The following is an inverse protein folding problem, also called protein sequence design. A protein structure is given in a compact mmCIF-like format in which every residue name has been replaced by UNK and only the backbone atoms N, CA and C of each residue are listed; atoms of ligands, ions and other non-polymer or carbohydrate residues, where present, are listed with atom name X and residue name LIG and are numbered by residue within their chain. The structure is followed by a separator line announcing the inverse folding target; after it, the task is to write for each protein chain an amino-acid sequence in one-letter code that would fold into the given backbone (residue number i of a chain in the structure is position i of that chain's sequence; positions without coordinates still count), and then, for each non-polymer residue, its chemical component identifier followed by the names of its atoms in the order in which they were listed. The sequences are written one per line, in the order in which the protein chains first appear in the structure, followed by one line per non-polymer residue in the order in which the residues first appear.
data_IF_010666672428
#
_entry.id   IF_010666672428
#
_cell.length_a   1.000
_cell.length_b   1.000
_cell.length_c   1.000
_cell.angle_alpha   90.00
_cell.angle_beta   90.00
_cell.angle_gamma   90.00
#
_symmetry.space_group_name_H-M   'P 1'
#
loop_
_entity.id
_entity.type
_entity.pdbx_description
1 polymer ?
#
# COMPACT_ATOMS: atom_id res chain seq x y z
N UNK A 1 29.81 12.14 59.76
CA UNK A 1 29.02 10.94 59.45
C UNK A 1 27.62 11.12 58.67
N UNK A 2 26.98 11.82 59.36
CA UNK A 2 25.47 11.43 58.40
C UNK A 2 25.47 12.00 57.44
N UNK A 3 26.11 13.29 56.60
CA UNK A 3 26.17 13.52 55.27
C UNK A 3 26.12 12.28 54.09
N UNK A 4 27.66 11.32 54.66
CA UNK A 4 28.02 9.89 54.14
C UNK A 4 26.60 9.30 53.91
N UNK A 5 25.69 8.67 55.18
CA UNK A 5 24.81 8.48 54.91
C UNK A 5 23.49 8.47 54.43
N UNK A 6 23.24 9.56 54.70
CA UNK A 6 22.30 10.40 53.49
C UNK A 6 22.44 10.54 51.61
N UNK A 7 23.66 10.59 51.66
CA UNK A 7 24.05 10.57 49.91
C UNK A 7 24.11 8.90 49.85
N UNK A 8 24.35 7.77 50.24
CA UNK A 8 23.66 6.38 50.31
C UNK A 8 22.54 5.87 50.08
N UNK A 9 21.73 6.40 50.46
CA UNK A 9 20.28 6.16 50.36
C UNK A 9 19.66 7.37 49.33
N UNK A 10 20.14 8.40 49.06
CA UNK A 10 19.34 9.48 48.00
C UNK A 10 20.05 8.86 46.57
N UNK A 11 21.01 8.27 46.01
CA UNK A 11 21.35 7.81 44.80
C UNK A 11 20.51 6.80 44.46
N UNK A 12 20.39 5.54 45.32
CA UNK A 12 19.48 4.25 44.90
C UNK A 12 18.33 4.94 44.62
N UNK A 13 17.50 5.64 45.91
CA UNK A 13 16.16 6.84 45.30
C UNK A 13 16.00 7.26 43.89
N UNK A 14 16.99 8.00 43.28
CA UNK A 14 16.90 8.99 42.38
C UNK A 14 17.44 7.90 41.33
N UNK A 15 17.85 7.20 41.13
CA UNK A 15 18.13 5.89 39.84
C UNK A 15 16.36 5.32 40.00
N UNK A 16 16.11 4.68 41.16
CA UNK A 16 14.49 3.89 41.43
C UNK A 16 13.75 4.79 40.58
N UNK A 17 13.76 6.62 41.14
CA UNK A 17 12.49 7.18 40.47
C UNK A 17 13.01 7.49 39.00
N UNK A 18 14.26 7.73 37.97
CA UNK A 18 14.81 7.41 37.10
C UNK A 18 14.16 6.27 36.10
N UNK A 19 14.09 5.62 36.86
CA UNK A 19 13.68 3.83 36.00
C UNK A 19 11.98 3.97 35.55
N UNK A 20 11.05 4.48 37.36
CA UNK A 20 10.28 4.69 37.08
C UNK A 20 9.80 5.38 36.02
N UNK A 21 10.13 6.39 36.18
CA UNK A 21 9.85 7.81 34.88
C UNK A 21 10.29 7.26 33.61
N UNK A 22 10.80 6.51 33.34
CA UNK A 22 11.31 5.64 32.01
C UNK A 22 10.37 4.74 31.76
N UNK A 23 10.17 3.81 32.71
CA UNK A 23 9.08 3.16 32.06
C UNK A 23 7.75 3.60 32.04
N UNK A 24 7.44 4.67 32.78
CA UNK A 24 6.35 5.16 32.60
C UNK A 24 5.99 5.71 30.97
N UNK A 25 6.42 6.42 30.32
CA UNK A 25 7.22 7.28 29.75
C UNK A 25 7.17 6.04 28.04
N UNK A 26 8.01 5.15 28.22
CA UNK A 26 7.90 3.65 27.38
C UNK A 26 6.71 3.00 27.48
N UNK A 27 5.99 2.68 28.11
CA UNK A 27 4.17 2.36 28.64
C UNK A 27 3.67 3.30 27.39
N UNK A 28 3.88 4.25 27.83
CA UNK A 28 2.96 5.67 27.13
C UNK A 28 2.49 5.79 25.76
N UNK A 29 4.37 5.91 25.11
CA UNK A 29 4.89 5.76 24.00
C UNK A 29 4.05 4.28 23.18
N UNK A 30 4.36 3.11 23.96
CA UNK A 30 3.67 1.78 22.82
C UNK A 30 2.12 1.94 23.13
N UNK A 31 1.43 2.33 24.19
CA UNK A 31 -0.35 2.74 24.36
C UNK A 31 -0.36 3.34 22.86
N UNK A 32 -0.01 4.51 23.06
CA UNK A 32 -0.21 5.47 22.04
C UNK A 32 0.03 5.01 20.56
N UNK A 33 1.42 4.10 20.33
CA UNK A 33 1.24 3.14 19.67
C UNK A 33 0.60 2.58 19.10
N UNK A 34 -0.27 1.38 19.77
CA UNK A 34 -1.38 0.57 20.14
C UNK A 34 -2.56 1.17 19.15
N UNK A 35 -2.79 2.23 20.30
CA UNK A 35 -4.31 3.03 19.47
C UNK A 35 -4.31 3.26 18.20
N UNK A 36 -3.04 3.99 17.73
CA UNK A 36 -2.79 4.21 16.59
C UNK A 36 -3.12 3.00 15.20
N UNK A 37 -2.67 2.06 15.54
CA UNK A 37 -2.44 1.04 15.00
C UNK A 37 -3.81 0.55 14.73
N UNK A 38 -4.73 0.44 15.98
CA UNK A 38 -6.01 -0.50 16.08
C UNK A 38 -6.52 0.81 15.37
N UNK A 39 -6.48 2.14 15.05
CA UNK A 39 -7.50 3.13 14.43
C UNK A 39 -7.26 3.01 13.15
N UNK A 40 -5.78 2.52 12.51
CA UNK A 40 -5.76 2.48 11.30
C UNK A 40 -6.37 0.86 10.54
N UNK A 41 -6.09 0.00 11.52
CA UNK A 41 -6.92 -1.51 11.10
C UNK A 41 -8.13 -1.58 10.94
N UNK A 42 -9.19 -0.36 12.10
CA UNK A 42 -10.18 -0.54 12.14
C UNK A 42 -10.68 0.77 10.76
N UNK A 43 -10.12 1.74 10.33
CA UNK A 43 -10.51 2.61 9.52
C UNK A 43 -10.10 1.63 8.08
N UNK A 44 -9.12 0.74 7.67
CA UNK A 44 -8.90 -0.10 6.96
C UNK A 44 -10.28 -1.14 6.67
N UNK A 45 -10.66 -1.89 7.66
CA UNK A 45 -11.81 -2.57 7.39
C UNK A 45 -12.67 -1.87 7.28
N UNK A 46 -13.21 -0.63 7.55
CA UNK A 46 -14.61 -0.23 7.22
C UNK A 46 -14.79 0.30 6.01
N UNK A 47 -13.33 0.70 5.51
CA UNK A 47 -13.33 1.30 4.20
C UNK A 47 -13.41 0.07 3.38
N UNK A 48 -12.45 -1.01 3.25
CA UNK A 48 -12.44 -2.55 2.62
C UNK A 48 -14.30 -3.04 2.37
N UNK A 49 -14.91 -2.59 3.53
CA UNK A 49 -16.10 -3.26 3.57
C UNK A 49 -16.86 -2.17 2.49
N UNK A 50 -17.17 -1.01 2.94
CA UNK A 50 -17.33 -0.55 1.98
C UNK A 50 -17.59 -0.40 0.17
N UNK A 51 -16.02 -0.74 0.40
CA UNK A 51 -15.63 -0.91 -1.00
C UNK A 51 -15.79 -2.40 -1.95
N UNK A 52 -16.15 -3.21 -0.99
CA UNK A 52 -16.46 -4.59 -1.25
C UNK A 52 -17.98 -4.25 -1.34
N UNK A 53 -18.99 -4.05 -0.63
CA UNK A 53 -20.46 -3.71 -1.16
C UNK A 53 -20.94 -3.33 -2.34
N UNK A 54 -20.15 -2.30 -3.30
CA UNK A 54 -20.68 -1.81 -4.18
C UNK A 54 -20.11 -2.82 -5.12
N UNK A 55 -19.42 -3.61 -5.69
CA UNK A 55 -19.60 -4.35 -6.76
C UNK A 55 -20.31 -5.66 -6.20
N UNK A 56 -20.12 -6.53 -5.45
CA UNK A 56 -21.32 -6.81 -4.89
C UNK A 56 -22.76 -7.20 -5.02
N UNK A 57 -23.77 -4.94 -4.56
CA UNK A 57 -24.72 -4.99 -4.98
C UNK A 57 -24.68 -5.04 -7.00
N UNK A 58 -23.89 -4.49 -7.73
CA UNK A 58 -23.21 -4.07 -8.97
C UNK A 58 -23.74 -5.57 -10.00
N UNK A 59 -22.94 -6.61 -8.90
CA UNK A 59 -22.88 -8.11 -9.63
C UNK A 59 -24.47 -8.88 -9.38
N UNK A 60 -25.45 -8.23 -8.05
CA UNK A 60 -26.11 -8.83 -8.09
C UNK A 60 -27.61 -7.79 -8.57
N UNK A 61 -27.28 -7.05 -9.10
CA UNK A 61 -28.30 -5.91 -10.08
C UNK A 61 -27.94 -6.98 -11.07
N UNK A 62 -26.91 -6.85 -12.12
CA UNK A 62 -26.76 -7.03 -13.09
C UNK A 62 -27.12 -8.99 -13.11
N UNK A 63 -27.40 -9.95 -11.76
CA UNK A 63 -27.74 -10.82 -11.58
C UNK A 63 -29.09 -11.22 -11.97
N UNK A 64 -29.80 -10.31 -11.11
CA UNK A 64 -31.60 -10.29 -10.87
C UNK A 64 -31.89 -9.92 -12.56
N UNK A 65 -31.42 -8.76 -13.12
CA UNK A 65 -31.54 -8.42 -14.77
C UNK A 65 -31.80 -9.29 -15.40
N UNK A 66 -30.62 -10.58 -15.75
CA UNK A 66 -30.35 -11.67 -16.38
C UNK A 66 -31.17 -12.79 -15.69
N UNK A 67 -31.98 -12.85 -14.81
CA UNK A 67 -33.03 -14.08 -14.24
C UNK A 67 -34.36 -13.26 -14.91
N UNK A 68 -34.50 -12.02 -14.92
CA UNK A 68 -35.86 -11.53 -14.82
C UNK A 68 -36.34 -11.42 -16.14
N UNK A 69 -37.61 -12.47 -16.34
CA UNK A 69 -38.35 -12.53 -17.75
C UNK A 69 -38.49 -11.02 -18.59
N UNK A 70 -39.18 -10.04 -17.64
CA UNK A 70 -39.62 -9.06 -17.93
C UNK A 70 -38.70 -8.12 -19.06
N UNK A 71 -37.54 -8.43 -18.54
CA UNK A 71 -36.35 -7.84 -19.48
C UNK A 71 -35.87 -8.20 -20.64
N UNK A 72 -36.20 -6.81 -21.50
CA UNK A 72 -35.55 -7.74 -22.94
C UNK A 72 -34.07 -8.11 -23.36
N UNK A 73 -34.20 -9.60 -22.95
CA UNK A 73 -33.13 -10.14 -23.29
C UNK A 73 -32.08 -10.28 -25.03
N UNK A 74 -32.02 -9.00 -25.43
CA UNK A 74 -31.39 -8.57 -26.73
C UNK A 74 -29.76 -9.10 -26.45
N UNK A 75 -29.10 -9.45 -27.58
CA UNK A 75 -27.62 -9.80 -27.43
C UNK A 75 -27.00 -8.64 -26.97
N UNK A 76 -27.12 -7.65 -26.79
CA UNK A 76 -26.00 -6.09 -26.80
C UNK A 76 -26.38 -6.25 -24.80
N UNK A 77 -27.52 -6.38 -24.50
CA UNK A 77 -27.77 -6.33 -23.34
C UNK A 77 -27.19 -7.54 -22.50
N UNK A 78 -27.23 -8.85 -23.07
CA UNK A 78 -26.34 -9.85 -22.39
C UNK A 78 -25.52 -9.35 -22.13
N UNK A 79 -24.68 -9.35 -23.36
CA UNK A 79 -23.46 -8.97 -23.29
C UNK A 79 -22.45 -7.68 -22.26
N UNK A 80 -23.18 -7.01 -22.56
CA UNK A 80 -23.17 -5.53 -21.29
C UNK A 80 -23.43 -6.23 -20.04
N UNK A 81 -24.24 -7.26 -19.44
CA UNK A 81 -24.64 -7.24 -17.93
C UNK A 81 -22.77 -8.73 -18.08
N UNK A 82 -23.02 -9.43 -18.87
CA UNK A 82 -22.13 -10.33 -18.51
C UNK A 82 -20.78 -9.74 -18.49
N UNK A 83 -20.30 -8.72 -19.25
CA UNK A 83 -19.18 -7.66 -19.02
C UNK A 83 -19.25 -7.24 -17.49
N UNK A 84 -19.94 -6.34 -16.79
CA UNK A 84 -19.99 -6.34 -15.68
C UNK A 84 -19.76 -6.72 -14.68
N UNK A 85 -20.56 -7.76 -14.66
CA UNK A 85 -20.42 -9.37 -13.53
C UNK A 85 -18.91 -9.68 -14.24
N UNK A 86 -18.41 -9.94 -14.89
CA UNK A 86 -16.88 -9.96 -15.12
C UNK A 86 -16.06 -8.59 -14.73
N UNK A 87 -16.07 -7.52 -14.67
CA UNK A 87 -15.17 -6.59 -14.07
C UNK A 87 -15.50 -5.99 -12.89
N UNK A 88 -16.72 -6.52 -12.39
CA UNK A 88 -16.99 -6.50 -10.51
C UNK A 88 -15.83 -7.36 -10.23
N UNK A 89 -15.78 -8.58 -10.98
CA UNK A 89 -15.56 -9.95 -9.87
C UNK A 89 -13.75 -9.72 -10.13
N UNK A 90 -13.36 -9.09 -11.11
CA UNK A 90 -11.89 -9.14 -11.61
C UNK A 90 -11.42 -7.63 -10.02
N UNK A 91 -12.42 -6.81 -9.72
CA UNK A 91 -12.64 -5.86 -8.80
C UNK A 91 -12.27 -6.16 -7.35
N UNK A 92 -13.44 -7.28 -7.27
CA UNK A 92 -13.48 -8.50 -5.77
C UNK A 92 -12.18 -8.79 -5.38
N UNK A 93 -11.63 -9.72 -6.60
CA UNK A 93 -10.16 -10.26 -6.43
C UNK A 93 -9.16 -9.37 -5.94
N UNK A 94 -8.92 -8.34 -7.01
CA UNK A 94 -8.28 -6.75 -6.08
C UNK A 94 -8.50 -6.91 -4.86
N UNK A 95 -9.60 -6.73 -4.97
CA UNK A 95 -9.73 -5.95 -3.12
C UNK A 95 -9.67 -7.08 -1.82
N UNK A 96 -10.16 -8.19 -2.26
CA UNK A 96 -9.55 -9.46 -1.37
C UNK A 96 -7.84 -9.93 -1.60
N UNK A 97 -7.54 -9.42 -2.14
CA UNK A 97 -5.99 -9.93 -2.39
C UNK A 97 -5.00 -8.64 -1.09
N UNK A 98 -5.50 -6.90 -1.51
CA UNK A 98 -5.45 -6.25 -0.27
C UNK A 98 -5.56 -6.44 0.83
N UNK A 99 -6.91 -7.05 1.42
CA UNK A 99 -7.10 -7.27 2.78
C UNK A 99 -6.13 -8.71 3.38
N UNK A 100 -5.49 -9.61 2.33
CA UNK A 100 -5.36 -10.61 2.34
C UNK A 100 -3.43 -10.48 2.68
N UNK A 101 -3.17 -9.20 1.82
CA UNK A 101 -1.82 -8.18 2.04
C UNK A 101 -1.65 -8.00 3.82
N UNK A 102 -2.79 -6.89 3.63
CA UNK A 102 -2.54 -6.31 5.48
C UNK A 102 -2.61 -7.29 6.22
N UNK A 103 -3.21 -8.10 6.13
CA UNK A 103 -3.08 -9.99 7.01
C UNK A 103 -1.76 -9.94 7.23
N UNK A 104 -1.41 -10.23 6.09
CA UNK A 104 0.23 -10.86 6.25
C UNK A 104 1.39 -9.83 7.16
N UNK A 105 1.06 -8.83 7.05
CA UNK A 105 1.49 -8.09 7.71
C UNK A 105 1.19 -7.38 9.48
N UNK A 106 0.19 -7.94 9.80
CA UNK A 106 -0.63 -8.54 11.40
C UNK A 106 0.37 -9.83 11.90
N UNK A 107 0.94 -10.30 10.58
CA UNK A 107 1.67 -11.92 11.30
C UNK A 107 3.35 -11.31 11.13
N UNK A 108 3.79 -11.15 12.44
CA UNK A 108 5.36 -11.13 12.67
C UNK A 108 5.95 -12.26 11.92
N UNK A 109 5.28 -12.94 11.19
CA UNK A 109 5.95 -14.39 10.46
C UNK A 109 6.14 -14.18 9.27
N UNK A 110 5.75 -13.03 8.40
CA UNK A 110 5.87 -13.03 7.07
C UNK A 110 7.39 -13.63 6.90
N UNK A 111 7.23 -14.60 6.18
CA UNK A 111 8.92 -14.93 5.48
C UNK A 111 9.08 -14.42 4.06
N UNK A 112 9.85 -13.61 4.16
CA UNK A 112 9.90 -12.78 2.93
C UNK A 112 10.98 -13.92 2.51
N UNK A 113 11.20 -14.13 1.18
CA UNK A 113 11.12 -14.92 -0.17
C UNK A 113 12.49 -13.85 -0.52
N UNK A 114 13.59 -13.35 -0.12
CA UNK A 114 14.46 -12.90 -0.49
C UNK A 114 15.01 -13.01 -1.35
N UNK A 115 14.89 -12.68 -2.84
CA UNK A 115 16.48 -12.60 -3.40
C UNK A 115 16.94 -11.59 -4.08
N UNK A 116 17.93 -11.64 -4.87
CA UNK A 116 18.78 -10.63 -5.41
C UNK A 116 18.16 -10.78 -7.07
N UNK A 117 17.54 -9.12 -7.52
CA UNK A 117 16.82 -8.16 -8.25
C UNK A 117 17.23 -7.36 -8.96
N UNK A 118 17.32 -7.21 -10.35
CA UNK A 118 17.64 -6.13 -11.26
C UNK A 118 16.50 -4.93 -10.61
N UNK A 119 16.64 -3.76 -10.04
CA UNK A 119 15.71 -2.53 -9.78
C UNK A 119 15.33 -1.89 -10.79
N UNK A 120 16.62 -1.82 -11.99
CA UNK A 120 16.11 -0.94 -13.16
C UNK A 120 15.42 -1.97 -13.90
N UNK A 121 15.42 -2.87 -13.96
CA UNK A 121 14.72 -4.05 -15.02
C UNK A 121 13.29 -4.39 -14.72
N UNK A 122 13.52 -4.44 -13.27
CA UNK A 122 11.93 -4.47 -12.40
C UNK A 122 11.09 -3.06 -12.75
N UNK A 123 11.86 -2.16 -12.65
CA UNK A 123 11.48 -0.82 -12.81
C UNK A 123 10.63 -0.13 -14.70
N UNK A 124 11.35 -0.80 -15.49
CA UNK A 124 11.14 -0.47 -16.84
C UNK A 124 9.83 -1.80 -17.05
N UNK A 125 9.92 -2.95 -16.61
CA UNK A 125 8.61 -4.11 -16.55
C UNK A 125 7.53 -2.81 -15.67
N UNK A 126 7.73 -2.55 -14.62
CA UNK A 126 6.30 -2.25 -14.03
C UNK A 126 5.76 -0.82 -14.64
N UNK A 127 6.76 -0.04 -15.03
CA UNK A 127 6.33 1.38 -16.30
C UNK A 127 5.66 0.98 -17.54
N UNK A 128 6.12 -0.31 -17.61
CA UNK A 128 5.55 -0.55 -19.47
C UNK A 128 4.28 -1.49 -18.94
N UNK A 129 3.72 -1.63 -17.90
CA UNK A 129 2.43 -2.29 -17.83
C UNK A 129 1.49 -1.23 -16.74
N UNK A 130 1.87 -0.08 -17.07
CA UNK A 130 1.20 0.99 -16.17
C UNK A 130 1.19 1.69 -17.71
N UNK A 131 2.08 2.07 -18.64
CA UNK A 131 1.65 2.76 -19.87
C UNK A 131 0.72 3.14 -20.31
N UNK A 132 -0.63 2.09 -20.94
CA UNK A 132 -1.54 2.45 -21.12
C UNK A 132 -2.88 3.10 -19.95
N UNK A 133 -2.36 2.64 -18.71
CA UNK A 133 -3.47 3.80 -17.63
C UNK A 133 -3.03 5.30 -17.92
N UNK A 134 -1.99 5.05 -17.91
CA UNK A 134 -1.36 6.58 -17.60
C UNK A 134 -2.03 7.76 -18.83
N UNK A 135 -1.50 6.73 -20.38
CA UNK A 135 -2.04 7.70 -21.40
C UNK A 135 -3.11 8.10 -21.02
N UNK A 136 -4.41 6.92 -21.03
CA UNK A 136 -5.59 7.18 -20.76
C UNK A 136 -5.86 8.47 -19.91
N UNK A 137 -4.80 8.73 -19.15
CA UNK A 137 -5.07 10.02 -17.93
C UNK A 137 -4.14 11.14 -18.49
N UNK A 138 -4.20 10.63 -19.81
CA UNK A 138 -3.45 11.66 -21.19
C UNK A 138 -1.93 12.44 -20.71
N UNK A 139 -1.75 11.32 -20.05
CA UNK A 139 0.05 11.58 -19.38
C UNK A 139 0.96 10.99 -20.26
N UNK A 140 2.21 10.90 -19.78
CA UNK A 140 3.24 10.07 -20.41
C UNK A 140 3.87 9.29 -18.59
N UNK A 141 4.93 8.42 -19.16
CA UNK A 141 5.98 8.10 -17.78
C UNK A 141 7.06 7.73 -18.58
N UNK A 142 8.47 8.92 -18.04
CA UNK A 142 9.29 9.03 -17.86
C UNK A 142 10.32 8.27 -17.10
N UNK A 143 11.12 7.00 -17.91
CA UNK A 143 12.05 6.37 -16.89
C UNK A 143 13.39 6.61 -17.46
N UNK A 144 14.33 6.69 -16.49
CA UNK A 144 15.41 7.49 -16.11
C UNK A 144 15.80 6.41 -15.09
N UNK A 145 17.02 4.91 -15.86
CA UNK A 145 17.62 4.53 -15.12
C UNK A 145 19.15 4.03 -14.86
N UNK A 146 19.35 5.34 -14.51
CA UNK A 146 20.96 5.55 -13.79
C UNK A 146 21.05 4.97 -13.02
N UNK A 147 20.76 3.80 -12.30
CA UNK A 147 21.70 3.35 -11.42
C UNK A 147 23.15 2.23 -11.91
N UNK A 148 23.68 2.40 -11.60
CA UNK A 148 25.16 1.25 -12.20
C UNK A 148 25.05 0.21 -11.37
N UNK A 149 24.84 0.21 -9.99
CA UNK A 149 24.58 -1.29 -9.39
C UNK A 149 23.34 -0.92 -9.02
N UNK A 150 22.34 -1.60 -9.84
CA UNK A 150 20.81 -2.01 -9.60
C UNK A 150 20.94 -2.85 -8.61
N UNK A 151 21.64 -4.26 -8.37
CA UNK A 151 20.99 -4.97 -7.52
C UNK A 151 20.76 -4.89 -5.79
N UNK A 152 19.52 -5.36 -5.95
CA UNK A 152 18.71 -5.18 -4.54
C UNK A 152 18.35 -6.46 -3.96
N UNK A 153 18.43 -6.98 -2.32
CA UNK A 153 18.12 -7.96 -1.77
C UNK A 153 16.78 -8.00 -1.04
N UNK A 154 15.88 -8.34 -1.89
CA UNK A 154 14.59 -7.95 -1.65
C UNK A 154 13.51 -9.35 -1.84
N UNK A 155 12.36 -9.33 -1.18
CA UNK A 155 11.43 -9.86 -1.87
C UNK A 155 10.47 -9.25 -2.81
N UNK A 156 10.72 -9.91 -4.38
CA UNK A 156 10.34 -9.44 -4.96
C UNK A 156 8.77 -8.89 -5.42
N UNK A 157 8.19 -9.83 -4.75
CA UNK A 157 6.45 -9.60 -4.41
C UNK A 157 5.84 -8.56 -3.72
N UNK A 158 6.58 -8.36 -2.82
CA UNK A 158 6.48 -7.37 -1.73
C UNK A 158 7.08 -6.13 -2.49
N UNK A 159 7.96 -6.00 -2.70
CA UNK A 159 8.86 -4.97 -3.15
C UNK A 159 7.69 -4.50 -5.11
N UNK A 160 7.62 -5.39 -5.31
CA UNK A 160 6.87 -4.67 -6.79
C UNK A 160 5.55 -3.87 -6.06
N UNK A 161 4.80 -4.76 -5.27
CA UNK A 161 3.33 -4.01 -4.78
C UNK A 161 3.87 -2.67 -4.14
N UNK A 162 4.66 -2.40 -3.41
CA UNK A 162 4.86 -1.18 -3.16
C UNK A 162 5.10 0.10 -3.88
N UNK A 163 5.92 -0.34 -5.39
CA UNK A 163 5.76 0.62 -6.37
C UNK A 163 4.62 0.63 -7.34
N UNK A 164 4.08 -0.80 -7.44
CA UNK A 164 2.30 -0.72 -8.10
C UNK A 164 1.67 -0.42 -7.07
N UNK A 165 1.46 0.30 -5.64
CA UNK A 165 0.17 1.20 -4.99
C UNK A 165 0.84 2.42 -5.59
N UNK A 166 2.44 2.92 -4.96
CA UNK A 166 2.82 4.46 -5.66
C UNK A 166 1.73 4.54 -7.36
N UNK A 167 2.24 3.89 -8.17
CA UNK A 167 1.66 4.31 -9.74
C UNK A 167 0.45 4.06 -9.69
N UNK A 168 -0.48 3.24 -9.32
CA UNK A 168 -2.07 3.29 -9.17
C UNK A 168 -2.64 3.99 -8.41
N UNK A 169 -1.83 4.79 -7.35
CA UNK A 169 -2.01 6.41 -6.26
C UNK A 169 -2.06 7.26 -7.47
N UNK A 170 -1.07 7.52 -8.23
CA UNK A 170 -0.42 8.23 -9.34
C UNK A 170 -1.86 9.01 -10.26
N UNK A 171 -1.96 7.44 -10.83
CA UNK A 171 -3.20 7.63 -11.74
C UNK A 171 -4.78 7.63 -10.89
N UNK A 172 -4.92 7.30 -10.24
CA UNK A 172 -5.99 7.16 -9.30
C UNK A 172 -6.38 8.61 -8.55
N UNK A 173 -4.88 9.69 -8.08
CA UNK A 173 -5.61 10.72 -7.76
C UNK A 173 -5.14 11.85 -8.38
N UNK A 174 -4.92 11.62 -9.40
CA UNK A 174 -4.02 12.92 -10.80
C UNK A 174 -5.61 13.72 -11.13
N UNK A 175 -5.04 14.67 -11.07
CA UNK A 175 -6.42 16.14 -11.47
C UNK A 175 -6.20 15.53 -12.84
N UNK A 176 -7.64 15.52 -13.30
CA UNK A 176 -8.38 15.10 -14.62
C UNK A 176 -8.32 16.18 -15.50
N UNK A 177 -8.11 17.79 -15.03
CA UNK A 177 -7.62 18.63 -15.98
C UNK A 177 -6.29 19.05 -16.07
N UNK A 178 -5.41 18.35 -15.91
CA UNK A 178 -3.73 18.54 -15.83
C UNK A 178 -3.39 16.88 -16.73
N UNK A 179 -2.66 16.72 -17.82
CA UNK A 179 -2.08 15.32 -17.59
C UNK A 179 -1.20 14.85 -16.66
N UNK A 180 -1.12 13.93 -16.45
CA UNK A 180 -0.56 13.00 -15.49
C UNK A 180 0.94 12.47 -15.93
N UNK A 181 1.86 13.24 -15.34
CA UNK A 181 2.91 12.88 -15.74
C UNK A 181 3.93 11.71 -14.59
N UNK A 182 4.33 10.85 -15.06
CA UNK A 182 5.26 9.73 -14.00
C UNK A 182 6.61 9.88 -14.01
N UNK A 183 7.68 10.17 -12.95
CA UNK A 183 8.75 10.09 -13.31
C UNK A 183 9.76 8.71 -12.46
N UNK A 184 9.86 8.35 -13.00
CA UNK A 184 10.53 6.82 -12.41
C UNK A 184 12.07 6.63 -12.42
N UNK A 185 12.71 7.33 -11.60
CA UNK A 185 14.24 7.24 -11.65
C UNK A 185 15.15 6.42 -10.53
N UNK A 186 15.91 5.95 -11.47
CA UNK A 186 16.89 5.28 -10.39
C UNK A 186 18.66 5.81 -10.35
N UNK A 187 19.63 5.81 -9.01
CA UNK A 187 20.65 6.28 -9.51
C UNK A 187 21.14 5.55 -8.17
N UNK A 188 22.96 6.08 -7.78
CA UNK A 188 23.63 5.22 -6.91
C UNK A 188 24.27 6.38 -6.33
N UNK A 189 24.52 6.34 -5.03
CA UNK A 189 26.01 7.03 -4.67
C UNK A 189 26.84 6.43 -3.90
N UNK A 190 27.91 6.45 -3.25
CA UNK A 190 28.89 5.65 -2.61
C UNK A 190 28.61 4.43 -1.51
N UNK A 191 27.14 4.43 -1.03
CA UNK A 191 26.65 3.39 0.01
C UNK A 191 25.42 3.26 -0.38
N UNK A 192 24.53 3.64 -1.11
CA UNK A 192 23.25 3.72 -1.23
C UNK A 192 22.58 3.65 -2.50
N UNK A 193 21.55 2.93 -3.14
CA UNK A 193 20.81 2.96 -4.46
C UNK A 193 19.69 3.28 -3.76
N UNK A 194 19.15 4.62 -4.55
CA UNK A 194 17.63 5.44 -4.47
C UNK A 194 17.23 4.90 -5.78
N UNK A 195 15.77 5.01 -5.60
CA UNK A 195 14.33 5.02 -6.31
C UNK A 195 13.58 6.36 -6.16
N UNK A 196 13.08 6.89 -6.85
CA UNK A 196 12.29 8.02 -6.92
C UNK A 196 11.44 7.66 -7.93
N UNK A 197 9.80 8.05 -7.42
CA UNK A 197 8.96 8.27 -8.21
C UNK A 197 7.92 9.14 -7.72
N UNK A 198 7.87 9.63 -8.98
CA UNK A 198 7.41 11.02 -9.11
C UNK A 198 6.61 11.82 -9.59
N UNK A 199 5.19 12.01 -9.17
CA UNK A 199 3.65 12.43 -10.50
C UNK A 199 3.51 13.95 -10.14
N UNK A 200 2.78 14.34 -11.51
CA UNK A 200 2.17 15.63 -11.25
C UNK A 200 0.61 15.73 -11.03
N UNK A 201 0.16 14.34 -10.12
CA UNK A 201 -1.28 14.35 -10.04
C UNK A 201 -1.89 15.51 -8.86
N UNK A 202 -1.38 16.06 -8.20
CA UNK A 202 -1.55 17.09 -6.99
C UNK A 202 -0.99 18.07 -7.02
#
# INVERSE_FOLDING_TARGET
SYIFSSIRFMIPSMVFTLILLVTFIFTIVVIFRQKRYSEIKNDFINNMTHELKTPIASISLAAQMLNDESVPKSEKMMKHLVGVVSDETKRLRFLVEKVLQMSMFDRKKASFKKKHLDLNEMIESIANSFTLRVEHAGGKIFVDVGAVESTIYVDELHFQNVIFNLMDNAVKYHNPDKPLNVYLTTWNDERNLYLSVRDTGI
#
